data_IF_676602321156
#
_entry.id   IF_676602321156
#
_cell.length_a   1.000
_cell.length_b   1.000
_cell.length_c   1.000
_cell.angle_alpha   90.00
_cell.angle_beta   90.00
_cell.angle_gamma   90.00
#
_symmetry.space_group_name_H-M   'P 1'
#
loop_
_entity.id
_entity.type
_entity.pdbx_description
1 polymer ?
#
# COMPACT_ATOMS: atom_id res chain seq x y z
N UNK A 1 5.46 -0.88 -9.77
CA UNK A 1 4.57 -1.08 -10.84
C UNK A 1 5.10 -1.35 -11.98
N UNK A 2 5.87 -0.56 -13.13
CA UNK A 2 6.12 -1.91 -14.60
C UNK A 2 6.32 -2.82 -14.37
N UNK A 3 7.10 -3.74 -13.25
CA UNK A 3 7.00 -5.27 -13.36
C UNK A 3 5.55 -5.62 -13.34
N UNK A 4 5.01 -5.21 -12.37
CA UNK A 4 3.33 -5.86 -12.71
C UNK A 4 2.73 -5.76 -13.52
N UNK A 5 2.90 -4.44 -14.15
CA UNK A 5 2.16 -4.41 -15.50
C UNK A 5 2.62 -4.85 -16.40
N UNK A 6 3.74 -5.37 -16.71
CA UNK A 6 4.65 -6.52 -17.66
C UNK A 6 3.99 -8.08 -17.46
N UNK A 7 3.40 -8.13 -16.08
CA UNK A 7 2.29 -9.11 -16.25
C UNK A 7 0.85 -9.28 -16.14
N UNK A 8 0.13 -8.07 -16.84
CA UNK A 8 -0.65 -8.02 -17.18
C UNK A 8 -1.93 -7.48 -15.84
N UNK A 9 -1.18 -6.61 -14.88
CA UNK A 9 -1.72 -5.73 -13.74
C UNK A 9 -2.07 -4.92 -14.68
N UNK A 10 -3.24 -3.80 -14.40
CA UNK A 10 -4.03 -2.59 -14.66
C UNK A 10 -2.84 -1.68 -13.41
N UNK A 11 -2.38 -0.65 -13.99
CA UNK A 11 -2.17 0.43 -13.08
C UNK A 11 -3.10 1.38 -12.94
N UNK A 12 -3.44 1.65 -11.74
CA UNK A 12 -4.33 3.39 -11.45
C UNK A 12 -5.84 3.11 -11.57
N UNK A 13 -5.71 1.55 -11.51
CA UNK A 13 -7.40 1.17 -11.28
C UNK A 13 -8.21 1.77 -10.43
N UNK A 14 -9.28 2.91 -11.04
CA UNK A 14 -10.58 2.98 -10.23
C UNK A 14 -11.30 2.14 -9.87
N UNK A 15 -11.59 2.40 -8.28
CA UNK A 15 -12.71 0.86 -7.62
C UNK A 15 -14.03 1.28 -6.90
N UNK A 16 -14.88 1.14 -7.37
CA UNK A 16 -16.12 1.76 -6.83
C UNK A 16 -16.41 1.05 -5.73
N UNK A 17 -16.04 1.27 -4.40
CA UNK A 17 -16.31 0.57 -3.25
C UNK A 17 -16.68 1.89 -1.93
N UNK A 18 -16.52 3.13 -2.64
CA UNK A 18 -17.44 4.29 -1.97
C UNK A 18 -19.04 4.63 -2.05
N UNK A 19 -19.76 4.94 -1.82
CA UNK A 19 -21.16 5.14 -1.84
C UNK A 19 -21.51 7.12 -2.30
N UNK A 20 -20.58 7.55 -1.75
CA UNK A 20 -20.57 9.23 -1.91
C UNK A 20 -19.15 9.55 -2.38
N UNK A 21 -17.66 9.57 -2.06
CA UNK A 21 -16.91 10.00 -2.37
C UNK A 21 -16.10 8.86 -2.38
N UNK A 22 -15.32 8.93 -3.83
CA UNK A 22 -15.05 7.64 -4.60
C UNK A 22 -13.16 7.87 -3.84
N UNK A 23 -13.20 7.11 -3.62
CA UNK A 23 -11.16 7.28 -2.91
C UNK A 23 -10.72 6.91 -4.22
N UNK A 24 -9.50 7.05 -3.68
CA UNK A 24 -8.37 7.60 -5.32
C UNK A 24 -8.21 6.02 -5.95
N UNK A 25 -7.73 5.92 -7.18
CA UNK A 25 -7.31 4.47 -7.57
C UNK A 25 -6.36 3.75 -7.09
N UNK A 26 -6.35 2.39 -7.02
CA UNK A 26 -5.65 1.69 -6.34
C UNK A 26 -4.12 1.39 -7.10
N UNK A 27 -3.47 1.52 -6.90
CA UNK A 27 -1.60 1.59 -7.53
C UNK A 27 -1.60 0.54 -8.79
N UNK A 28 -2.03 -0.89 -8.39
CA UNK A 28 -2.30 -1.54 -9.11
C UNK A 28 -3.16 -3.06 -8.75
N UNK A 29 -4.10 -3.48 -9.79
CA UNK A 29 -5.06 -4.63 -10.00
C UNK A 29 -4.91 -5.51 -10.94
N UNK A 30 -5.16 -6.62 -10.60
CA UNK A 30 -5.11 -8.16 -11.24
C UNK A 30 -6.74 -8.77 -11.20
N UNK A 31 -7.18 -9.33 -11.98
CA UNK A 31 -8.40 -9.83 -12.28
C UNK A 31 -8.41 -11.51 -11.93
N UNK A 32 -8.79 -11.94 -10.67
CA UNK A 32 -8.85 -13.12 -10.58
C UNK A 32 -10.74 -13.39 -10.15
N UNK A 33 -10.65 -14.10 -11.37
CA UNK A 33 -12.16 -14.39 -11.87
C UNK A 33 -13.31 -13.33 -12.13
N UNK A 34 -14.25 -13.42 -11.23
CA UNK A 34 -15.12 -12.08 -11.14
C UNK A 34 -15.00 -10.42 -9.96
N UNK A 35 -13.45 -11.19 -9.55
CA UNK A 35 -13.41 -10.01 -8.53
C UNK A 35 -11.99 -9.51 -8.71
N UNK A 36 -11.42 -8.64 -7.99
CA UNK A 36 -10.31 -7.88 -8.00
C UNK A 36 -9.18 -8.20 -7.31
N UNK A 37 -8.27 -8.83 -7.32
CA UNK A 37 -6.57 -8.18 -6.70
C UNK A 37 -5.79 -7.50 -6.39
N UNK A 38 -5.79 -6.33 -5.58
CA UNK A 38 -5.10 -5.15 -5.54
C UNK A 38 -3.76 -5.06 -4.74
N UNK A 39 -3.22 -4.38 -5.30
CA UNK A 39 -1.43 -3.70 -4.37
C UNK A 39 -1.17 -2.65 -4.82
N UNK A 40 -0.99 -2.08 -3.13
CA UNK A 40 -1.35 -0.86 -3.04
C UNK A 40 0.79 -0.55 -2.40
N UNK A 41 1.55 0.20 -3.07
CA UNK A 41 2.71 0.50 -2.90
C UNK A 41 2.99 1.56 -2.08
N UNK A 42 3.33 1.85 -0.84
CA UNK A 42 3.53 2.50 0.37
C UNK A 42 4.94 3.45 0.14
N UNK A 43 4.92 4.63 -0.56
CA UNK A 43 5.78 5.37 -0.01
C UNK A 43 5.59 6.46 0.37
N UNK A 44 4.72 6.96 0.73
CA UNK A 44 3.88 8.54 1.46
C UNK A 44 4.21 8.10 2.61
N UNK A 45 3.25 8.97 3.46
CA UNK A 45 3.17 9.31 4.61
C UNK A 45 2.39 8.13 5.20
N UNK A 46 2.56 7.62 6.82
CA UNK A 46 2.07 6.05 7.39
C UNK A 46 0.31 6.65 7.32
N UNK A 47 0.13 7.99 7.65
CA UNK A 47 -1.48 7.64 7.22
C UNK A 47 -1.93 7.57 6.00
N UNK A 48 -1.33 7.66 5.24
CA UNK A 48 -1.62 6.83 3.73
C UNK A 48 -1.70 5.20 3.52
N UNK A 49 -1.18 5.02 4.63
CA UNK A 49 -1.04 3.44 4.64
C UNK A 49 -2.44 3.24 5.13
N UNK A 50 -2.72 3.70 6.40
CA UNK A 50 -4.34 3.33 6.92
C UNK A 50 -5.71 3.43 5.65
N UNK A 51 -5.14 4.24 5.07
CA UNK A 51 -6.02 4.70 3.89
C UNK A 51 -6.10 3.71 2.92
N UNK A 52 -5.09 3.38 2.48
CA UNK A 52 -4.89 1.81 1.34
C UNK A 52 -5.73 0.62 2.23
N UNK A 53 -5.02 0.22 3.59
CA UNK A 53 -5.52 -1.16 3.77
C UNK A 53 -7.34 -0.65 4.63
N UNK A 54 -7.96 0.49 4.82
CA UNK A 54 -9.09 0.65 4.78
C UNK A 54 -9.81 0.64 3.44
N UNK A 55 -9.16 1.11 2.32
CA UNK A 55 -9.85 0.68 0.80
C UNK A 55 -9.93 -0.36 0.42
N UNK A 56 -8.61 -1.46 1.16
CA UNK A 56 -8.89 -2.83 0.18
C UNK A 56 -9.79 -3.66 1.45
N UNK A 57 -9.56 -3.28 2.64
CA UNK A 57 -10.92 -3.81 3.50
C UNK A 57 -12.20 -3.20 2.90
N UNK A 58 -12.52 -2.19 2.56
CA UNK A 58 -14.05 -2.18 2.07
C UNK A 58 -14.73 -2.37 0.91
N UNK A 59 -13.36 -2.77 0.08
CA UNK A 59 -13.29 -3.07 -1.59
C UNK A 59 -13.60 -4.92 -1.48
N UNK A 60 -13.01 -5.38 -0.23
CA UNK A 60 -13.40 -6.70 0.04
C UNK A 60 -14.36 -6.97 0.92
N UNK A 61 -15.12 -6.10 1.95
CA UNK A 61 -16.10 -6.05 2.43
C UNK A 61 -17.12 -6.25 1.22
N UNK A 62 -17.08 -5.43 0.42
CA UNK A 62 -18.22 -5.39 -0.87
C UNK A 62 -18.23 -6.47 -1.66
N UNK A 63 -17.22 -7.58 -1.56
CA UNK A 63 -17.18 -8.70 -3.05
C UNK A 63 -16.36 -7.74 -3.76
N UNK A 64 -15.51 -6.94 -3.97
CA UNK A 64 -15.44 -6.35 -5.54
C UNK A 64 -13.82 -6.85 -5.45
N UNK A 65 -13.08 -6.75 -4.27
CA UNK A 65 -11.79 -7.52 -4.56
C UNK A 65 -12.15 -8.67 -3.64
N UNK A 66 -11.11 -10.26 -4.20
CA UNK A 66 -10.67 -11.20 -3.29
C UNK A 66 -9.67 -10.71 -2.65
N UNK A 67 -9.20 -9.79 -2.57
CA UNK A 67 -7.75 -9.45 -1.59
C UNK A 67 -6.94 -8.37 -2.04
N UNK A 68 -6.20 -8.12 -1.30
CA UNK A 68 -5.15 -6.76 -1.29
C UNK A 68 -3.75 -7.02 -0.75
N UNK A 69 -2.67 -6.67 -1.37
CA UNK A 69 -1.83 -6.84 -0.91
C UNK A 69 -1.02 -5.06 -0.39
N UNK A 70 -0.76 -4.61 0.93
CA UNK A 70 0.03 -3.65 1.47
C UNK A 70 1.52 -3.98 1.24
N UNK A 71 2.19 -2.81 0.30
CA UNK A 71 3.55 -3.24 0.47
C UNK A 71 4.84 -2.28 0.90
N UNK A 72 5.40 -2.34 2.20
CA UNK A 72 5.83 -1.22 2.86
C UNK A 72 7.08 -1.07 3.24
N UNK A 73 7.91 -0.34 3.53
CA UNK A 73 9.14 -0.73 4.42
C UNK A 73 9.05 -1.35 5.90
N UNK A 74 10.35 -1.76 5.83
CA UNK A 74 10.55 -2.36 7.50
C UNK A 74 10.93 -1.12 7.98
N UNK A 75 11.38 -0.71 9.93
CA UNK A 75 11.71 0.27 10.18
C UNK A 75 13.20 0.29 9.95
N UNK A 76 13.89 -0.67 9.70
CA UNK A 76 15.39 -0.51 9.24
C UNK A 76 15.55 0.47 8.19
N UNK A 77 14.68 0.04 7.06
CA UNK A 77 14.71 0.74 6.01
C UNK A 77 14.28 2.16 5.78
N UNK A 78 13.12 2.21 6.93
CA UNK A 78 12.27 3.79 7.04
C UNK A 78 13.33 4.79 7.77
N UNK A 79 15.00 4.43 8.16
CA UNK A 79 15.74 5.31 9.06
C UNK A 79 16.47 6.16 7.69
N UNK A 80 16.38 5.56 6.73
CA UNK A 80 17.25 6.16 5.58
C UNK A 80 16.37 7.00 4.50
N UNK A 81 15.22 6.66 4.95
CA UNK A 81 14.07 7.59 3.91
C UNK A 81 13.44 8.79 4.52
N UNK A 82 12.88 9.51 3.52
CA UNK A 82 12.02 10.68 3.94
C UNK A 82 11.26 10.86 5.25
N UNK A 83 11.08 11.57 6.06
CA UNK A 83 10.53 11.55 7.57
C UNK A 83 9.10 10.79 7.70
N UNK A 84 8.76 10.12 7.95
CA UNK A 84 7.39 9.72 8.43
C UNK A 84 6.69 8.56 7.44
N UNK A 85 7.46 8.55 6.62
CA UNK A 85 7.08 7.57 5.35
C UNK A 85 6.31 6.30 6.27
N UNK A 86 5.35 5.63 5.59
CA UNK A 86 4.47 4.47 6.16
C UNK A 86 6.03 3.24 6.18
N UNK A 87 5.80 2.62 7.76
CA UNK A 87 6.67 1.51 8.18
C UNK A 87 5.91 0.24 8.73
N UNK A 88 6.45 -0.81 8.70
CA UNK A 88 5.34 -2.03 9.20
C UNK A 88 5.67 -1.69 10.37
N UNK A 89 6.15 -1.56 11.33
CA UNK A 89 6.46 -1.27 13.11
C UNK A 89 5.41 -0.56 13.54
N UNK A 90 5.75 0.85 12.50
CA UNK A 90 4.41 1.46 12.91
C UNK A 90 2.88 1.45 12.60
N UNK A 91 2.70 0.07 11.57
CA UNK A 91 1.48 -0.12 11.48
C UNK A 91 0.96 -1.28 11.95
N UNK A 92 1.59 -2.09 12.67
CA UNK A 92 1.35 -3.20 13.09
C UNK A 92 0.81 -3.13 14.38
N UNK A 93 0.43 -1.79 15.13
CA UNK A 93 -0.71 -2.08 16.59
C UNK A 93 -1.71 -1.86 15.99
N UNK A 94 -1.91 -1.68 14.64
CA UNK A 94 -3.43 -1.64 14.31
C UNK A 94 -4.25 -2.67 13.42
N UNK A 95 -2.86 -4.08 13.59
CA UNK A 95 -3.53 -4.99 13.02
C UNK A 95 -5.00 -5.94 13.63
N UNK A 96 -5.14 -5.49 14.68
CA UNK A 96 -6.27 -6.46 15.18
C UNK A 96 -7.38 -5.61 14.85
N UNK A 97 -7.11 -4.41 14.59
CA UNK A 97 -8.90 -3.66 13.94
C UNK A 97 -9.08 -4.40 13.16
N UNK A 98 -8.35 -4.75 11.64
CA UNK A 98 -8.53 -5.13 10.36
C UNK A 98 -8.73 -6.90 10.89
N UNK A 99 -7.97 -7.25 11.45
CA UNK A 99 -8.30 -9.64 11.94
C UNK A 99 -9.84 -9.12 12.57
N UNK A 100 -10.27 -8.29 13.36
CA UNK A 100 -11.75 -8.09 13.80
C UNK A 100 -13.40 -7.92 12.84
N UNK A 101 -12.61 -8.04 11.39
CA UNK A 101 -14.02 -7.67 10.42
C UNK A 101 -14.28 -8.52 10.13
N UNK A 102 -15.67 -8.69 10.03
CA UNK A 102 -16.19 -9.98 9.69
C UNK A 102 -16.19 -10.43 8.12
N UNK A 103 -15.30 -11.08 7.87
CA UNK A 103 -14.79 -11.16 6.58
C UNK A 103 -15.19 -12.60 6.12
N UNK A 104 -16.20 -13.36 5.28
CA UNK A 104 -16.36 -14.48 4.83
C UNK A 104 -14.71 -14.79 3.84
N UNK A 105 -14.81 -14.42 3.14
CA UNK A 105 -13.88 -14.91 2.14
C UNK A 105 -12.87 -13.43 1.51
N UNK A 106 -11.84 -13.54 1.87
CA UNK A 106 -10.90 -12.63 1.29
C UNK A 106 -9.74 -13.05 1.78
N UNK A 107 -8.83 -11.77 1.51
CA UNK A 107 -7.11 -11.82 1.66
C UNK A 107 -6.42 -10.43 2.16
N UNK A 108 -6.10 -10.25 3.11
CA UNK A 108 -5.24 -9.02 3.69
C UNK A 108 -3.83 -9.21 3.99
N UNK A 109 -2.97 -9.10 2.98
CA UNK A 109 -1.89 -8.92 3.02
C UNK A 109 -0.83 -7.66 3.80
N UNK A 110 0.15 -8.09 4.39
CA UNK A 110 1.10 -6.55 4.58
C UNK A 110 2.71 -6.93 4.25
N UNK A 111 3.08 -6.67 3.63
CA UNK A 111 4.40 -7.09 2.87
C UNK A 111 5.35 -6.06 3.54
N UNK A 112 6.34 -6.39 4.00
CA UNK A 112 7.58 -5.88 4.64
C UNK A 112 8.66 -6.17 4.18
N UNK A 113 9.00 -4.96 3.15
CA UNK A 113 10.15 -4.58 2.30
C UNK A 113 11.19 -4.22 3.18
N UNK A 114 12.68 -4.49 2.75
CA UNK A 114 13.97 -4.00 3.15
C UNK A 114 15.29 -3.75 2.63
N UNK A 115 16.12 -2.89 2.56
CA UNK A 115 17.33 -2.93 1.57
C UNK A 115 18.29 -3.82 1.77
N UNK A 116 18.73 -4.72 0.22
CA UNK A 116 19.62 -6.02 0.53
C UNK A 116 20.78 -5.80 1.12
N UNK A 117 21.47 -4.31 1.32
CA UNK A 117 22.64 -4.24 2.51
C UNK A 117 22.82 -2.66 2.53
N UNK A 118 23.49 -1.93 3.11
CA UNK A 118 24.16 -0.36 3.07
C UNK A 118 25.16 0.00 2.88
N UNK A 119 25.29 0.99 2.47
CA UNK A 119 26.74 1.54 1.92
C UNK A 119 27.09 3.13 1.95
N UNK A 120 27.89 3.58 2.62
CA UNK A 120 28.27 5.17 2.21
C UNK A 120 29.02 5.41 0.85
N UNK A 121 28.90 4.68 0.01
CA UNK A 121 29.27 4.78 -1.09
C UNK A 121 28.64 4.40 -2.28
N UNK A 122 27.55 4.89 -2.12
CA UNK A 122 26.17 4.65 -3.00
C UNK A 122 25.46 6.08 -2.89
N UNK A 123 25.04 6.57 -4.04
CA UNK A 123 24.31 8.09 -4.50
C UNK A 123 23.05 7.68 -3.39
N UNK A 124 22.55 9.41 -2.67
CA UNK A 124 21.57 8.92 -2.54
C UNK A 124 20.46 9.05 -3.10
N UNK A 125 19.02 8.11 -2.84
CA UNK A 125 17.70 8.81 -3.29
C UNK A 125 17.62 10.25 -3.32
N UNK A 126 17.29 11.16 -4.38
CA UNK A 126 16.79 12.31 -4.65
C UNK A 126 15.77 12.70 -4.03
N UNK A 127 15.74 13.50 -3.52
CA UNK A 127 14.24 14.06 -2.42
C UNK A 127 13.31 15.17 -3.81
N UNK A 128 12.27 14.97 -3.52
CA UNK A 128 10.88 16.04 -4.25
C UNK A 128 11.50 17.15 -3.46
N UNK A 129 10.48 18.25 -3.82
CA UNK A 129 10.29 19.54 -3.18
C UNK A 129 9.06 19.34 -2.64
N UNK A 130 8.44 18.39 -1.89
CA UNK A 130 7.44 18.30 -1.55
C UNK A 130 7.11 18.56 -0.29
N UNK A 131 5.74 19.34 0.21
CA UNK A 131 5.55 19.56 1.91
C UNK A 131 6.21 21.21 2.15
N UNK A 132 7.18 20.55 3.48
CA UNK A 132 7.74 21.51 3.75
C UNK A 132 9.63 21.89 3.59
N UNK A 133 9.80 20.83 2.27
CA UNK A 133 11.66 20.63 2.03
C UNK A 133 11.92 21.71 1.48
N UNK A 134 11.34 23.23 1.45
CA UNK A 134 12.20 24.53 1.62
C UNK A 134 12.20 25.63 2.02
N UNK A 135 11.13 25.21 3.33
CA UNK A 135 11.70 25.95 4.58
C UNK A 135 12.53 25.70 5.64
#
# INVERSE_FOLDING_TARGET
>A
MQKLQSFGWQLETPVEIATVIRPGPMDATCRVRDRLFCVEWETGNISSSHRSVNKMALGIMKKILIGGALILPTREMYKFLTDRIGNFRELAPYFPLWKAMNIEEGLLLIIAIEHDSTSDRVPKIQKGTDGRALQ
#
